data_IF_858230584728
#
_entry.id   IF_858230584728
#
_cell.length_a   1.000
_cell.length_b   1.000
_cell.length_c   1.000
_cell.angle_alpha   90.00
_cell.angle_beta   90.00
_cell.angle_gamma   90.00
#
_symmetry.space_group_name_H-M   'P 1'
#
loop_
_entity.id
_entity.type
_entity.pdbx_description
1 polymer ?
#
# COMPACT_ATOMS: atom_id res chain seq x y z
N UNK A 1 -14.89 -20.01 1.26
CA UNK A 1 -14.48 -20.57 0.32
C UNK A 1 -13.23 -19.39 -0.18
N UNK A 2 -11.80 -19.69 0.15
CA UNK A 2 -11.07 -18.48 -0.23
C UNK A 2 -9.41 -19.04 -1.44
N UNK A 3 -10.11 -19.05 -2.68
CA UNK A 3 -9.27 -19.89 -3.64
C UNK A 3 -7.78 -19.95 -3.70
N UNK A 4 -6.71 -20.52 -3.27
CA UNK A 4 -5.70 -20.06 -4.00
C UNK A 4 -4.61 -19.39 -3.61
N UNK A 5 -3.63 -19.60 -2.46
CA UNK A 5 -2.59 -18.69 -1.95
C UNK A 5 -1.17 -19.04 -2.97
N UNK A 6 -1.46 -18.48 -4.02
CA UNK A 6 -0.22 -18.21 -5.08
C UNK A 6 -0.38 -16.63 -5.60
N UNK A 7 -1.28 -15.76 -4.95
CA UNK A 7 -1.27 -14.70 -4.91
C UNK A 7 -0.14 -13.83 -4.09
N UNK A 8 0.98 -13.50 -4.75
CA UNK A 8 1.78 -12.47 -4.57
C UNK A 8 1.15 -11.01 -4.15
N UNK A 9 0.20 -11.06 -2.58
CA UNK A 9 -0.52 -9.87 -1.91
C UNK A 9 0.27 -8.88 -2.45
N UNK A 10 -0.04 -8.32 -3.25
CA UNK A 10 0.25 -6.64 -3.91
C UNK A 10 -0.68 -5.79 -3.07
N UNK A 11 -0.24 -5.65 -1.43
CA UNK A 11 -0.72 -4.44 -0.74
C UNK A 11 -0.76 -3.08 -1.42
N UNK A 12 -2.00 -3.25 -2.34
CA UNK A 12 -2.03 -1.72 -3.12
C UNK A 12 -3.34 -1.51 -3.16
N UNK A 13 -3.98 -0.65 -2.04
CA UNK A 13 -5.49 -0.08 -1.95
C UNK A 13 -5.84 0.78 -2.93
N UNK A 14 -6.80 -0.46 -3.61
CA UNK A 14 -7.21 0.48 -5.47
C UNK A 14 -8.11 0.40 -5.10
N UNK A 15 -8.83 -0.95 -4.90
CA UNK A 15 -10.34 -1.20 -4.98
C UNK A 15 -11.91 -1.21 -4.24
N UNK A 16 -10.83 -1.22 -2.91
CA UNK A 16 -12.54 -1.47 -1.73
C UNK A 16 -12.50 0.55 -1.42
N UNK A 17 -11.33 1.35 -1.28
CA UNK A 17 -11.35 2.46 -0.61
C UNK A 17 -11.86 3.97 -2.21
N UNK A 18 -11.78 3.36 -3.32
CA UNK A 18 -12.04 4.36 -4.33
C UNK A 18 -13.11 4.36 -4.52
N UNK A 19 -14.42 4.07 -3.94
CA UNK A 19 -15.51 4.45 -4.07
C UNK A 19 -16.29 5.44 -3.04
N UNK A 20 -15.51 5.44 -2.02
CA UNK A 20 -15.55 6.84 -0.71
C UNK A 20 -14.79 7.69 -1.17
N UNK A 21 -13.95 7.76 -1.64
CA UNK A 21 -12.68 9.13 -2.19
C UNK A 21 -13.26 9.71 -3.80
N UNK A 22 -13.36 10.96 -3.65
CA UNK A 22 -13.68 10.89 -5.19
C UNK A 22 -12.30 11.74 -6.09
N UNK A 23 -11.59 10.41 -6.15
CA UNK A 23 -10.10 10.41 -6.69
C UNK A 23 -10.06 10.62 -7.64
N UNK A 24 -8.86 10.79 -8.93
CA UNK A 24 -8.52 10.40 -10.04
C UNK A 24 -8.23 8.80 -10.50
N UNK A 25 -8.85 7.96 -11.15
CA UNK A 25 -7.78 6.61 -11.19
C UNK A 25 -6.66 6.89 -12.20
N UNK A 26 -6.08 7.58 -11.33
CA UNK A 26 -3.81 7.65 -11.83
C UNK A 26 -3.15 7.04 -11.07
N UNK A 27 -2.36 6.47 -11.68
CA UNK A 27 -1.63 5.86 -11.17
C UNK A 27 -0.34 5.99 -10.54
N UNK A 28 0.02 6.78 -9.80
CA UNK A 28 1.16 7.75 -9.09
C UNK A 28 1.31 7.26 -7.57
N UNK A 29 1.82 6.11 -7.63
CA UNK A 29 1.79 5.29 -6.09
C UNK A 29 2.70 5.90 -5.45
N UNK A 30 1.83 6.15 -4.22
CA UNK A 30 2.45 6.27 -2.64
C UNK A 30 2.75 5.55 -1.85
N UNK A 31 3.69 5.72 -0.56
CA UNK A 31 4.11 4.85 0.49
C UNK A 31 3.74 5.66 1.64
N UNK A 32 3.03 5.29 2.13
CA UNK A 32 2.43 5.81 3.67
C UNK A 32 3.65 5.02 4.74
N UNK A 33 2.52 5.58 6.08
CA UNK A 33 3.98 5.51 7.33
C UNK A 33 2.89 3.99 7.75
N UNK A 34 1.42 3.69 7.28
CA UNK A 34 1.27 2.44 7.52
C UNK A 34 1.80 0.84 6.53
N UNK A 35 3.23 1.61 6.31
CA UNK A 35 3.61 0.83 5.01
C UNK A 35 2.75 0.62 3.88
N UNK A 36 1.23 0.89 3.59
CA UNK A 36 0.61 0.52 3.12
C UNK A 36 0.82 1.50 1.18
N UNK A 37 1.39 0.56 0.35
CA UNK A 37 1.04 1.60 -1.51
C UNK A 37 -0.46 2.05 -1.54
N UNK A 38 -0.51 3.57 -1.89
CA UNK A 38 -1.71 3.98 -2.08
C UNK A 38 -1.16 4.10 -3.89
N UNK A 39 -2.61 4.03 -4.72
CA UNK A 39 -2.69 4.16 -5.75
C UNK A 39 -2.31 5.41 -6.13
N UNK A 40 -2.80 6.70 -5.53
CA UNK A 40 -2.46 8.15 -5.70
C UNK A 40 -1.88 8.88 -4.13
N UNK A 41 -1.81 9.84 -4.27
CA UNK A 41 -2.18 10.91 -2.84
C UNK A 41 -3.07 11.01 -2.41
N UNK A 42 -4.05 11.26 -3.25
CA UNK A 42 -5.55 11.76 -2.92
C UNK A 42 -6.01 10.41 -2.42
N UNK A 43 -5.94 8.84 -2.99
CA UNK A 43 -6.56 8.16 -2.13
C UNK A 43 -6.27 7.80 -0.72
N UNK A 44 -4.55 8.57 -0.27
CA UNK A 44 -4.42 8.39 1.16
C UNK A 44 -4.35 9.40 1.31
N UNK A 45 -4.53 10.84 1.30
CA UNK A 45 -5.04 11.58 1.70
C UNK A 45 -6.55 11.48 2.38
N UNK A 46 -7.43 11.39 1.20
CA UNK A 46 -8.54 10.66 1.75
C UNK A 46 -8.95 9.88 2.76
N UNK A 47 -8.07 8.56 2.81
CA UNK A 47 -7.92 8.16 3.96
C UNK A 47 -7.52 8.11 4.87
N UNK A 48 -7.20 9.43 5.36
CA UNK A 48 -6.06 10.60 6.47
C UNK A 48 -4.86 9.46 6.75
N UNK A 49 -4.40 9.29 5.67
CA UNK A 49 -2.85 8.67 5.95
C UNK A 49 -1.63 9.57 5.67
N UNK A 50 -0.56 9.80 6.47
CA UNK A 50 0.66 10.00 6.04
C UNK A 50 1.24 9.89 5.27
N UNK A 51 1.63 10.40 4.66
CA UNK A 51 2.56 10.18 3.54
C UNK A 51 4.42 9.34 4.49
N UNK A 52 4.81 8.79 3.82
CA UNK A 52 6.55 8.29 4.12
C UNK A 52 7.45 8.09 2.74
N UNK A 53 6.84 8.29 1.75
CA UNK A 53 7.58 8.56 0.76
C UNK A 53 6.69 7.96 -0.70
N UNK A 54 7.36 9.09 -1.88
CA UNK A 54 7.11 9.48 -2.97
C UNK A 54 7.08 8.05 -4.29
N UNK A 55 6.54 7.02 -4.58
CA UNK A 55 6.30 5.90 -5.16
C UNK A 55 6.00 4.80 -3.92
N UNK A 56 6.28 3.59 -4.81
CA UNK A 56 5.62 2.33 -3.84
C UNK A 56 6.36 2.15 -3.11
N UNK A 57 5.71 1.28 -1.94
CA UNK A 57 6.55 0.78 -1.26
C UNK A 57 7.54 -0.23 -1.14
N UNK A 58 8.86 -0.10 -0.74
CA UNK A 58 9.75 -1.07 -1.09
C UNK A 58 9.61 -2.10 -0.20
N UNK A 59 8.84 -3.03 -0.18
CA UNK A 59 9.19 -4.53 0.79
C UNK A 59 10.36 -4.68 -0.11
N UNK A 60 11.83 -5.09 0.35
CA UNK A 60 12.54 -6.69 0.48
C UNK A 60 12.05 -7.54 0.76
N UNK A 61 11.54 -8.44 -0.22
CA UNK A 61 11.79 -9.68 0.08
C UNK A 61 13.31 -10.22 0.10
N UNK A 62 13.72 -10.44 0.89
CA UNK A 62 14.54 -11.54 1.16
C UNK A 62 13.63 -12.60 0.87
N UNK A 63 14.63 -13.57 0.43
CA UNK A 63 13.72 -15.03 -0.10
C UNK A 63 13.96 -15.58 1.43
N UNK A 64 12.29 -15.81 2.24
CA UNK A 64 12.29 -16.40 3.48
C UNK A 64 11.12 -16.10 4.62
N UNK A 65 10.68 -14.51 4.56
CA UNK A 65 10.00 -14.31 5.68
C UNK A 65 8.31 -14.01 5.11
N UNK A 66 7.70 -14.63 5.75
CA UNK A 66 6.51 -14.11 6.20
C UNK A 66 5.90 -13.70 7.83
N UNK A 67 6.11 -12.25 7.60
CA UNK A 67 5.52 -11.52 8.59
C UNK A 67 5.89 -10.06 8.41
N UNK A 68 5.48 -8.76 9.31
CA UNK A 68 5.59 -7.68 9.00
C UNK A 68 6.59 -7.45 9.80
N UNK A 69 7.67 -6.50 9.48
CA UNK A 69 8.62 -6.05 10.04
C UNK A 69 8.70 -4.60 9.96
N UNK A 70 8.42 -4.02 11.00
CA UNK A 70 8.54 -2.25 11.29
C UNK A 70 10.40 -2.22 10.90
N UNK A 71 10.52 -1.33 10.08
CA UNK A 71 12.18 -1.24 10.39
C UNK A 71 12.06 0.65 10.69
N UNK A 72 11.94 0.78 12.17
CA UNK A 72 11.91 1.70 12.97
C UNK A 72 13.13 1.65 13.93
N UNK A 73 14.34 1.72 13.37
CA UNK A 73 15.30 2.32 14.22
C UNK A 73 16.26 3.45 14.00
N UNK A 74 15.71 4.33 14.41
CA UNK A 74 16.34 5.53 15.48
C UNK A 74 15.87 6.38 16.36
#
# INVERSE_FOLDING_TARGET
MDTNKNVCRKRIVDLENMAYCRCPRVYWPVCAKNNITYMNYCIMDCLDQDIRRYGPCIHYRRSGDSSDGFLGDK
#
